data_IF_743672709847
#
_entry.id   IF_743672709847
#
_cell.length_a   1.000
_cell.length_b   1.000
_cell.length_c   1.000
_cell.angle_alpha   90.00
_cell.angle_beta   90.00
_cell.angle_gamma   90.00
#
_symmetry.space_group_name_H-M   'P 1'
#
loop_
_entity.id
_entity.type
_entity.pdbx_description
1 polymer ?
#
# COMPACT_ATOMS: atom_id res chain seq x y z
N UNK A 1 -50.92 50.14 32.48
CA UNK A 1 -50.57 48.74 33.03
C UNK A 1 -49.53 48.64 32.54
N UNK A 2 -48.24 48.47 33.47
CA UNK A 2 -47.38 47.88 34.51
C UNK A 2 -47.96 46.65 34.42
N UNK A 3 -46.51 45.46 34.45
CA UNK A 3 -45.02 46.23 34.74
C UNK A 3 -44.22 44.72 35.09
N UNK A 4 -42.94 44.58 34.12
CA UNK A 4 -42.20 44.07 35.05
C UNK A 4 -42.01 42.95 36.28
N UNK A 5 -40.91 41.63 36.15
CA UNK A 5 -40.51 41.33 36.77
C UNK A 5 -39.28 40.52 36.82
N UNK A 6 -38.10 41.11 37.26
CA UNK A 6 -36.85 40.84 37.30
C UNK A 6 -36.28 39.29 37.18
N UNK A 7 -35.20 38.72 36.20
CA UNK A 7 -33.55 38.43 36.44
C UNK A 7 -34.14 37.27 38.04
N UNK A 8 -33.04 36.25 37.94
CA UNK A 8 -31.35 36.26 38.52
C UNK A 8 -30.86 35.06 37.99
N UNK A 9 -29.46 34.45 38.21
CA UNK A 9 -29.05 33.28 38.39
C UNK A 9 -29.14 31.82 37.46
N UNK A 10 -27.86 31.98 36.84
CA UNK A 10 -26.61 30.82 36.48
C UNK A 10 -26.04 31.05 35.29
N UNK A 11 -25.31 31.50 35.69
CA UNK A 11 -23.48 31.83 35.01
C UNK A 11 -23.26 30.67 36.47
N UNK A 12 -22.72 29.50 35.75
CA UNK A 12 -22.00 28.61 36.34
C UNK A 12 -22.08 26.96 35.65
N UNK A 13 -22.95 27.09 34.24
CA UNK A 13 -22.69 25.22 33.77
C UNK A 13 -22.21 24.83 32.81
N UNK A 14 -21.50 26.15 31.74
CA UNK A 14 -20.98 25.59 30.34
C UNK A 14 -19.85 25.63 30.38
N UNK A 15 -19.12 25.02 31.60
CA UNK A 15 -17.40 24.94 31.14
C UNK A 15 -17.01 23.13 31.04
N UNK A 16 -18.09 22.83 31.62
CA UNK A 16 -17.72 21.23 32.25
C UNK A 16 -18.47 20.19 31.07
N UNK A 17 -19.40 20.92 30.08
CA UNK A 17 -19.62 19.59 29.02
C UNK A 17 -18.96 19.73 27.73
N UNK A 18 -18.63 21.08 27.32
CA UNK A 18 -17.44 20.57 26.17
C UNK A 18 -16.29 20.08 26.36
N UNK A 19 -15.69 20.07 27.41
CA UNK A 19 -14.58 19.54 28.08
C UNK A 19 -14.89 17.64 28.40
N UNK A 20 -16.05 17.22 27.77
CA UNK A 20 -16.61 15.87 27.71
C UNK A 20 -16.43 15.37 26.46
N UNK A 21 -16.94 16.09 25.23
CA UNK A 21 -17.31 15.98 23.74
C UNK A 21 -16.25 16.08 23.56
N UNK A 22 -14.84 16.01 23.16
CA UNK A 22 -13.81 15.95 22.95
C UNK A 22 -13.01 14.50 23.29
N UNK A 23 -13.31 13.80 24.09
CA UNK A 23 -12.71 12.93 24.77
C UNK A 23 -13.42 11.64 24.27
N UNK A 24 -14.67 11.10 23.69
CA UNK A 24 -15.93 10.57 23.00
C UNK A 24 -15.32 9.83 21.34
N UNK A 25 -15.18 11.07 21.14
CA UNK A 25 -14.61 10.78 19.89
C UNK A 25 -13.55 9.60 18.98
N UNK A 26 -12.19 9.57 19.94
CA UNK A 26 -11.30 8.86 19.60
C UNK A 26 -11.23 7.85 20.06
N UNK A 27 -12.76 6.83 20.62
CA UNK A 27 -12.87 5.46 20.82
C UNK A 27 -13.66 4.76 19.98
N UNK A 28 -13.92 5.64 18.83
CA UNK A 28 -14.96 4.92 17.97
C UNK A 28 -14.48 4.36 16.87
N UNK A 29 -12.95 5.00 15.97
CA UNK A 29 -12.38 3.69 15.25
C UNK A 29 -11.86 2.67 15.65
N UNK A 30 -11.68 2.72 17.16
CA UNK A 30 -10.76 1.24 17.64
C UNK A 30 -11.98 0.72 17.87
N UNK A 31 -12.84 0.62 17.80
CA UNK A 31 -14.21 -0.09 18.24
C UNK A 31 -14.76 -1.56 16.82
N UNK A 32 -14.08 -1.49 15.97
CA UNK A 32 -14.14 -2.54 14.86
C UNK A 32 -13.28 -3.54 14.85
N UNK A 33 -12.24 -3.58 15.96
CA UNK A 33 -11.30 -4.99 16.33
C UNK A 33 -11.50 -5.50 17.82
N UNK A 34 -12.53 -4.70 18.95
CA UNK A 34 -12.56 -5.21 19.74
C UNK A 34 -14.07 -5.58 20.54
N UNK A 35 -14.60 -6.44 19.39
CA UNK A 35 -16.07 -6.81 19.56
C UNK A 35 -16.52 -8.51 19.64
N UNK A 36 -15.26 -9.53 19.25
CA UNK A 36 -15.36 -10.55 18.99
C UNK A 36 -14.51 -11.04 20.94
N UNK A 37 -15.37 -10.61 21.95
CA UNK A 37 -15.65 -12.09 23.10
C UNK A 37 -16.39 -11.83 23.98
N UNK A 38 -17.41 -12.48 23.57
CA UNK A 38 -18.90 -12.84 24.23
C UNK A 38 -19.29 -12.43 24.75
N UNK A 39 -20.96 -12.37 23.98
CA UNK A 39 -22.17 -12.81 24.10
C UNK A 39 -22.98 -13.66 23.42
N UNK A 40 -22.30 -14.79 24.15
CA UNK A 40 -24.18 -16.00 23.43
C UNK A 40 -25.36 -15.08 23.28
N UNK A 41 -25.81 -15.22 22.78
CA UNK A 41 -27.47 -15.21 22.41
C UNK A 41 -27.72 -15.35 20.91
N UNK A 42 -27.97 -16.75 20.48
CA UNK A 42 -29.04 -17.06 19.99
C UNK A 42 -30.10 -16.44 18.20
N UNK A 43 -29.58 -16.65 17.45
CA UNK A 43 -30.09 -16.19 16.18
C UNK A 43 -29.37 -16.61 14.81
N UNK A 44 -30.10 -18.05 14.84
CA UNK A 44 -29.80 -18.81 13.47
C UNK A 44 -29.84 -18.81 12.20
N UNK A 45 -28.99 -18.30 11.20
CA UNK A 45 -28.98 -18.62 10.08
C UNK A 45 -27.78 -19.04 9.72
N UNK A 46 -27.50 -20.16 9.65
CA UNK A 46 -26.47 -21.30 9.44
C UNK A 46 -26.42 -21.54 7.81
N UNK A 47 -24.58 -21.01 7.44
CA UNK A 47 -24.34 -21.81 6.38
C UNK A 47 -24.00 -23.09 6.24
N UNK A 48 -24.33 -23.89 5.24
CA UNK A 48 -24.08 -25.12 5.81
C UNK A 48 -22.57 -25.53 5.52
N UNK A 49 -21.79 -26.10 6.45
CA UNK A 49 -20.57 -26.65 6.07
C UNK A 49 -19.90 -26.12 7.23
N UNK A 50 -19.96 -24.59 7.46
CA UNK A 50 -18.83 -24.40 8.94
C UNK A 50 -18.95 -24.65 10.02
N UNK A 51 -18.48 -25.41 10.70
CA UNK A 51 -18.25 -25.38 12.54
C UNK A 51 -17.87 -23.94 12.70
N UNK A 52 -19.27 -23.82 14.38
CA UNK A 52 -18.52 -23.15 14.81
C UNK A 52 -17.67 -23.44 16.16
N UNK A 53 -16.57 -22.88 16.22
CA UNK A 53 -14.83 -22.79 17.21
C UNK A 53 -13.79 -23.20 16.90
N UNK A 54 -13.09 -22.13 16.41
CA UNK A 54 -11.49 -21.72 15.77
C UNK A 54 -11.11 -21.45 17.46
N UNK A 55 -10.35 -22.45 18.20
CA UNK A 55 -9.73 -22.10 19.36
C UNK A 55 -7.99 -21.90 18.51
N UNK A 56 -7.48 -21.01 19.03
CA UNK A 56 -5.91 -20.89 18.65
C UNK A 56 -5.17 -21.69 19.53
N UNK A 57 -4.20 -22.36 19.26
CA UNK A 57 -3.37 -22.65 19.97
C UNK A 57 -1.99 -21.83 20.02
N UNK A 58 -1.63 -21.16 21.51
CA UNK A 58 -0.55 -20.05 21.66
C UNK A 58 0.70 -20.45 20.56
N UNK A 59 1.32 -19.33 19.98
CA UNK A 59 2.07 -19.34 19.27
C UNK A 59 3.65 -20.22 19.76
N UNK A 60 4.42 -21.11 19.00
CA UNK A 60 5.37 -21.68 19.04
C UNK A 60 6.29 -21.12 18.47
N UNK A 61 7.29 -20.39 18.90
CA UNK A 61 8.31 -19.43 18.26
C UNK A 61 8.37 -17.55 18.60
N UNK A 62 9.80 -17.58 19.33
CA UNK A 62 9.49 -15.81 19.21
C UNK A 62 9.71 -14.86 18.01
N UNK A 63 8.79 -14.04 17.89
CA UNK A 63 9.16 -13.23 16.98
C UNK A 63 10.16 -12.37 16.69
N UNK A 64 10.61 -12.76 15.81
CA UNK A 64 11.88 -11.87 15.56
C UNK A 64 12.03 -10.69 14.35
N UNK A 65 11.22 -10.04 15.06
CA UNK A 65 11.40 -8.64 14.48
C UNK A 65 12.48 -8.03 14.98
N UNK A 66 13.82 -8.32 14.16
CA UNK A 66 14.92 -7.95 15.06
C UNK A 66 15.76 -6.92 13.42
N UNK A 67 16.27 -5.54 13.47
CA UNK A 67 16.96 -5.02 12.44
C UNK A 67 17.93 -6.39 11.78
N UNK A 68 18.49 -7.29 13.16
CA UNK A 68 19.75 -8.15 12.76
C UNK A 68 18.76 -9.00 12.16
N UNK A 69 18.01 -9.25 11.12
CA UNK A 69 17.72 -10.91 10.96
C UNK A 69 18.36 -10.95 9.44
N UNK A 70 19.09 -11.66 9.53
CA UNK A 70 19.98 -12.65 8.60
C UNK A 70 19.18 -12.40 7.05
N UNK A 71 18.10 -12.72 7.42
CA UNK A 71 17.92 -13.15 5.39
C UNK A 71 17.57 -11.93 4.54
N UNK A 72 17.18 -10.86 5.39
CA UNK A 72 17.11 -9.26 5.10
C UNK A 72 18.21 -8.20 4.95
N UNK A 73 19.65 -9.17 5.39
CA UNK A 73 20.76 -8.49 4.86
C UNK A 73 21.60 -9.01 3.36
N UNK A 74 21.52 -8.80 2.34
CA UNK A 74 22.09 -8.84 0.93
C UNK A 74 23.51 -9.22 1.16
N UNK A 75 24.00 -10.23 0.38
CA UNK A 75 25.79 -10.54 0.00
C UNK A 75 26.53 -8.98 -0.48
N UNK A 76 27.16 -8.89 -0.11
CA UNK A 76 28.32 -7.87 -0.95
C UNK A 76 27.79 -7.60 -2.06
N UNK A 77 27.79 -8.90 -2.58
CA UNK A 77 27.75 -8.82 -4.33
C UNK A 77 26.21 -9.23 -4.94
N UNK A 78 25.68 -8.88 -5.43
CA UNK A 78 24.37 -9.11 -5.86
C UNK A 78 24.51 -9.75 -6.93
N UNK A 79 23.58 -10.43 -7.62
CA UNK A 79 23.57 -11.08 -9.19
C UNK A 79 23.52 -9.46 -10.01
N UNK A 80 23.02 -9.96 -11.21
CA UNK A 80 23.34 -9.27 -12.23
C UNK A 80 21.98 -8.97 -12.62
N UNK A 81 21.01 -9.35 -12.58
CA UNK A 81 19.97 -9.95 -13.51
C UNK A 81 18.65 -9.66 -12.37
N UNK A 82 18.33 -8.39 -12.76
CA UNK A 82 17.29 -8.03 -11.51
C UNK A 82 15.77 -9.50 -12.18
N UNK A 83 15.48 -9.62 -10.70
CA UNK A 83 14.18 -10.94 -10.70
C UNK A 83 15.15 -12.27 -9.98
N UNK A 84 16.42 -12.13 -10.10
CA UNK A 84 17.24 -13.41 -9.37
C UNK A 84 16.84 -13.69 -8.05
N UNK A 85 16.74 -15.04 -7.60
CA UNK A 85 16.43 -15.16 -6.36
C UNK A 85 17.86 -15.26 -5.69
N UNK A 86 18.09 -14.55 -4.51
CA UNK A 86 19.42 -14.34 -3.73
C UNK A 86 19.33 -15.72 -2.66
N UNK A 87 18.24 -15.40 -1.61
CA UNK A 87 17.84 -16.67 -1.09
C UNK A 87 15.99 -16.69 -0.67
N UNK A 88 16.06 -17.54 -0.01
CA UNK A 88 14.51 -18.38 0.30
C UNK A 88 15.00 -18.62 1.58
N UNK A 89 13.33 -18.50 2.25
CA UNK A 89 13.16 -19.18 3.66
C UNK A 89 11.69 -19.89 3.42
N UNK A 90 11.53 -20.48 3.90
CA UNK A 90 10.24 -21.55 4.25
C UNK A 90 9.73 -20.55 5.46
N UNK A 91 8.35 -20.29 5.29
CA UNK A 91 7.96 -19.54 6.12
C UNK A 91 6.47 -20.13 6.21
N UNK A 92 6.03 -21.27 6.30
CA UNK A 92 4.68 -22.06 6.39
C UNK A 92 3.57 -21.39 7.48
N UNK A 93 3.72 -20.98 8.63
CA UNK A 93 3.35 -19.87 9.67
C UNK A 93 2.33 -19.02 8.97
N UNK A 94 3.07 -18.46 7.80
CA UNK A 94 1.86 -17.77 6.31
C UNK A 94 1.04 -18.03 6.27
N UNK A 95 0.62 -19.14 6.40
CA UNK A 95 -0.52 -20.09 5.90
C UNK A 95 -1.52 -20.32 7.00
N UNK A 96 -1.36 -20.54 7.83
CA UNK A 96 -1.85 -20.82 8.87
C UNK A 96 -2.83 -20.44 10.25
N UNK A 97 -3.00 -19.18 9.41
CA UNK A 97 -4.55 -18.27 9.87
C UNK A 97 -5.23 -19.41 10.06
N UNK A 98 -5.75 -20.30 9.55
CA UNK A 98 -7.01 -21.14 9.09
C UNK A 98 -6.85 -22.93 9.90
N UNK A 99 -5.82 -23.12 10.49
CA UNK A 99 -5.54 -24.38 10.65
C UNK A 99 -5.43 -25.47 9.81
N UNK A 100 -4.98 -25.14 8.47
CA UNK A 100 -5.41 -26.33 6.95
C UNK A 100 -3.75 -26.62 7.00
N UNK A 101 -3.94 -28.01 7.00
CA UNK A 101 -2.80 -29.07 6.72
C UNK A 101 -3.08 -29.37 5.32
N UNK A 102 -3.55 -28.27 4.08
CA UNK A 102 -3.42 -27.55 2.80
C UNK A 102 -2.54 -27.60 2.00
N UNK A 103 -2.43 -28.33 1.01
CA UNK A 103 -1.41 -28.50 -0.35
C UNK A 103 -0.47 -27.17 -0.58
N UNK A 104 -0.67 -25.83 0.36
CA UNK A 104 -0.37 -24.91 -0.07
C UNK A 104 1.54 -24.84 0.47
N UNK A 105 2.30 -24.04 0.18
CA UNK A 105 3.54 -23.42 0.70
C UNK A 105 3.99 -21.80 0.93
N UNK A 106 4.24 -21.81 1.53
CA UNK A 106 4.72 -19.81 1.82
C UNK A 106 6.34 -20.01 2.07
N UNK A 107 6.84 -18.99 1.21
CA UNK A 107 8.40 -18.86 1.86
C UNK A 107 8.73 -17.34 1.28
N UNK A 108 9.90 -16.35 2.39
CA UNK A 108 10.27 -15.62 1.86
C UNK A 108 10.89 -15.35 0.77
N UNK A 109 10.78 -14.70 0.09
CA UNK A 109 12.05 -14.17 -1.11
C UNK A 109 12.99 -13.23 -0.73
N UNK A 110 13.97 -13.04 -1.05
CA UNK A 110 15.15 -12.45 -1.22
C UNK A 110 15.49 -12.25 -2.84
N UNK A 111 14.93 -11.21 -3.18
CA UNK A 111 15.66 -11.11 -4.95
C UNK A 111 16.00 -9.65 -5.08
N UNK A 112 16.89 -9.96 -6.43
CA UNK A 112 17.34 -8.50 -7.01
C UNK A 112 16.75 -7.49 -7.71
N UNK A 113 16.55 -6.36 -7.55
CA UNK A 113 16.02 -5.30 -8.55
C UNK A 113 16.93 -4.57 -9.03
N UNK A 114 16.36 -3.23 -9.55
CA UNK A 114 17.04 -2.21 -9.65
C UNK A 114 16.62 -0.97 -9.26
N UNK A 115 17.91 0.24 -8.59
CA UNK A 115 17.24 1.52 -8.68
C UNK A 115 16.57 2.13 -9.96
N UNK A 116 16.46 3.38 -9.90
CA UNK A 116 15.72 3.89 -10.79
C UNK A 116 17.10 4.76 -11.81
N UNK A 117 17.87 4.92 -11.34
CA UNK A 117 19.24 4.47 -12.16
C UNK A 117 19.88 3.54 -12.48
N UNK A 118 19.21 2.18 -12.33
CA UNK A 118 19.43 0.98 -12.91
C UNK A 118 20.27 0.34 -11.96
N UNK A 119 21.00 0.72 -11.15
CA UNK A 119 22.05 0.38 -10.18
C UNK A 119 21.05 -1.13 -9.47
N UNK A 120 22.18 -1.97 -8.75
CA UNK A 120 21.40 -3.18 -8.38
C UNK A 120 21.09 -3.11 -6.93
N UNK A 121 20.32 -4.12 -6.48
CA UNK A 121 19.34 -3.25 -4.85
C UNK A 121 18.76 -4.77 -4.99
N UNK A 122 18.55 -5.81 -3.54
CA UNK A 122 17.97 -6.31 -2.89
C UNK A 122 16.72 -5.69 -2.76
N UNK A 123 15.27 -6.27 -2.72
CA UNK A 123 13.98 -6.38 -2.03
C UNK A 123 13.57 -7.68 -1.69
N UNK A 124 12.80 -8.14 -1.03
CA UNK A 124 12.18 -9.06 -0.34
C UNK A 124 10.77 -8.76 -0.74
N UNK A 125 10.28 -10.44 -0.29
CA UNK A 125 8.30 -10.87 -0.73
C UNK A 125 8.17 -11.97 -0.16
N UNK A 126 7.21 -12.61 0.01
CA UNK A 126 6.69 -13.52 0.44
C UNK A 126 5.94 -14.21 -1.25
N UNK A 127 6.24 -15.58 -1.57
CA UNK A 127 5.72 -16.64 -2.09
C UNK A 127 4.63 -17.30 -1.66
N UNK A 128 3.59 -17.67 -1.82
CA UNK A 128 2.41 -18.61 -1.40
C UNK A 128 1.85 -18.93 -2.93
N UNK A 129 2.62 -20.29 -2.47
CA UNK A 129 1.56 -21.58 -3.52
C UNK A 129 0.57 -21.34 -3.00
N UNK A 130 -0.60 -21.93 -3.85
CA UNK A 130 -1.95 -21.70 -3.93
C UNK A 130 -2.39 -23.31 -3.28
N UNK A 131 -3.28 -22.31 -1.81
CA UNK A 131 -4.25 -23.79 -1.33
C UNK A 131 -4.90 -23.91 -1.95
N UNK A 132 -5.81 -22.89 -3.08
CA UNK A 132 -7.02 -23.75 -3.73
C UNK A 132 -6.21 -23.72 -4.88
N UNK A 133 -7.65 -24.90 -5.82
CA UNK A 133 -7.23 -25.67 -7.23
C UNK A 133 -7.73 -24.48 -7.91
N UNK A 134 -6.85 -23.98 -9.07
CA UNK A 134 -7.21 -23.38 -10.20
C UNK A 134 -8.17 -24.14 -10.96
N UNK A 135 -9.45 -23.41 -11.20
CA UNK A 135 -10.59 -24.06 -11.95
C UNK A 135 -10.59 -23.05 -13.65
N UNK A 136 -9.50 -22.01 -13.51
CA UNK A 136 -9.88 -21.24 -14.85
C UNK A 136 -9.12 -22.09 -16.23
N UNK A 137 -8.67 -21.24 -17.30
CA UNK A 137 -7.71 -22.06 -18.33
C UNK A 137 -6.81 -22.28 -17.91
N UNK A 138 -5.68 -22.92 -18.32
CA UNK A 138 -4.68 -23.05 -18.76
C UNK A 138 -4.23 -23.55 -17.49
N UNK A 139 -2.51 -22.90 -17.14
CA UNK A 139 -1.79 -23.46 -15.69
C UNK A 139 -2.10 -22.66 -14.44
N UNK A 140 -2.34 -22.62 -13.30
CA UNK A 140 -2.68 -22.08 -12.31
C UNK A 140 -2.04 -20.70 -12.51
N UNK A 141 -1.79 -19.60 -12.77
CA UNK A 141 -1.96 -17.46 -12.41
C UNK A 141 -1.01 -17.32 -11.57
N UNK A 142 -0.30 -16.33 -11.59
CA UNK A 142 0.17 -15.81 -10.39
C UNK A 142 0.21 -14.41 -10.38
N UNK A 143 -0.67 -14.18 -9.41
CA UNK A 143 -0.87 -12.84 -9.13
C UNK A 143 -0.11 -11.80 -7.99
N UNK A 144 0.71 -10.98 -8.49
CA UNK A 144 1.86 -10.24 -7.75
C UNK A 144 1.29 -8.93 -6.98
N UNK A 145 0.80 -8.95 -5.93
CA UNK A 145 0.26 -8.03 -5.08
C UNK A 145 1.67 -7.12 -4.56
N UNK A 146 1.00 -5.73 -4.92
CA UNK A 146 1.84 -4.53 -4.43
C UNK A 146 1.52 -4.08 -3.35
N UNK A 147 1.95 -3.66 -2.33
CA UNK A 147 1.10 -3.14 -1.29
C UNK A 147 1.03 -2.04 -0.82
N UNK A 148 -0.18 -1.49 -0.69
CA UNK A 148 -0.54 -0.46 0.10
C UNK A 148 0.32 0.18 1.14
N UNK A 149 0.30 1.74 1.31
CA UNK A 149 0.68 2.31 2.67
C UNK A 149 1.04 1.62 3.92
N UNK A 150 2.47 1.07 3.95
CA UNK A 150 2.44 0.44 5.27
C UNK A 150 3.45 1.14 6.39
N UNK A 151 4.33 2.45 5.68
CA UNK A 151 5.43 2.27 6.20
C UNK A 151 6.82 2.81 5.73
N UNK A 152 7.89 3.58 6.53
CA UNK A 152 9.03 3.25 5.99
C UNK A 152 10.00 2.69 6.62
N UNK A 153 9.56 2.32 7.67
CA UNK A 153 10.77 1.26 8.86
C UNK A 153 10.55 -0.29 8.36
N UNK A 154 11.65 -0.72 9.22
CA UNK A 154 11.68 -2.13 8.19
C UNK A 154 11.16 -3.57 8.63
N UNK A 155 10.31 -2.60 9.43
CA UNK A 155 9.18 -3.94 10.31
C UNK A 155 7.50 -3.82 9.63
N UNK A 156 8.04 -2.55 9.19
CA UNK A 156 6.67 -2.34 8.16
C UNK A 156 6.85 -3.56 6.91
N UNK A 157 7.72 -3.70 6.14
CA UNK A 157 7.50 -4.51 5.14
C UNK A 157 6.23 -5.91 5.40
N UNK A 158 5.76 -6.44 4.57
CA UNK A 158 4.39 -7.51 4.25
C UNK A 158 5.41 -8.66 4.96
N UNK A 159 6.49 -8.86 4.31
CA UNK A 159 7.16 -10.17 4.67
C UNK A 159 7.70 -10.12 5.83
N UNK A 160 8.12 -9.68 6.64
CA UNK A 160 8.52 -9.41 7.89
C UNK A 160 7.50 -9.14 9.70
N UNK A 161 6.29 -8.90 8.58
CA UNK A 161 5.26 -9.31 9.51
C UNK A 161 5.17 -10.77 9.88
N UNK A 162 4.64 -11.42 11.49
CA UNK A 162 4.41 -12.60 12.04
C UNK A 162 3.24 -12.91 11.39
N UNK A 163 2.91 -14.08 10.85
CA UNK A 163 1.70 -14.43 10.12
C UNK A 163 0.85 -13.93 8.82
N UNK A 164 2.18 -13.14 8.60
CA UNK A 164 1.77 -11.74 7.42
C UNK A 164 0.71 -10.70 8.01
N UNK A 165 0.38 -10.74 9.10
CA UNK A 165 -0.90 -10.16 9.54
C UNK A 165 -0.04 -9.21 10.58
N UNK A 166 0.95 -9.16 11.56
CA UNK A 166 1.06 -8.26 12.40
C UNK A 166 2.81 -8.42 12.97
N UNK A 167 3.66 -7.25 13.21
CA UNK A 167 4.52 -7.17 13.27
C UNK A 167 5.20 -6.15 14.46
N UNK A 168 6.37 -6.07 15.16
CA UNK A 168 6.41 -4.83 16.58
C UNK A 168 7.82 -5.22 16.39
N UNK A 169 8.53 -3.77 16.50
CA UNK A 169 9.83 -3.87 16.40
C UNK A 169 9.51 -2.42 18.34
N UNK A 170 10.41 -3.35 18.89
CA UNK A 170 10.95 -2.87 20.30
C UNK A 170 11.75 -1.58 20.23
N UNK A 171 12.60 -1.64 19.38
CA UNK A 171 13.62 -0.62 19.75
C UNK A 171 13.09 0.89 19.28
N UNK A 172 12.27 0.68 18.12
CA UNK A 172 11.31 2.45 17.73
C UNK A 172 9.85 1.49 18.41
N UNK A 173 9.31 1.18 18.61
CA UNK A 173 8.28 0.73 19.26
C UNK A 173 6.66 1.17 18.25
N UNK A 174 7.37 0.74 16.53
CA UNK A 174 6.98 0.25 15.37
C UNK A 174 5.77 -0.50 15.32
N UNK A 175 4.10 -0.46 15.18
CA UNK A 175 3.47 -1.28 14.90
C UNK A 175 3.14 -1.63 13.52
N UNK A 176 3.25 -2.95 12.49
CA UNK A 176 2.95 -3.56 11.97
C UNK A 176 1.61 -3.78 11.44
N UNK A 177 0.93 -3.69 10.92
CA UNK A 177 -0.50 -4.61 10.97
C UNK A 177 -1.14 -4.23 9.01
N UNK A 178 -1.11 -6.07 8.90
CA UNK A 178 -1.19 -6.10 7.21
C UNK A 178 -2.65 -6.24 7.15
N UNK A 179 -3.41 -5.59 6.56
CA UNK A 179 -4.78 -4.97 6.12
C UNK A 179 -5.19 -5.51 4.88
N UNK A 180 -3.94 -6.17 4.09
CA UNK A 180 -4.61 -6.41 2.65
C UNK A 180 -4.28 -8.71 2.95
N UNK A 181 -4.06 -8.76 3.92
CA UNK A 181 -3.64 -10.52 3.81
C UNK A 181 -5.27 -11.03 3.77
N UNK A 182 -6.39 -10.79 4.36
CA UNK A 182 -7.63 -11.25 3.46
C UNK A 182 -7.33 -11.34 1.85
N UNK A 183 -6.93 -10.05 1.03
CA UNK A 183 -7.61 -10.64 -0.28
C UNK A 183 -5.86 -11.43 -0.87
N UNK A 184 -4.72 -11.73 -0.23
CA UNK A 184 -3.83 -12.66 -1.13
C UNK A 184 -4.48 -14.06 -0.36
N UNK A 185 -4.93 -14.40 0.84
CA UNK A 185 -5.84 -15.27 1.08
C UNK A 185 -6.85 -16.01 0.10
N UNK A 186 -7.66 -15.45 -0.35
CA UNK A 186 -9.19 -15.19 -1.31
C UNK A 186 -7.89 -15.39 -2.73
N UNK A 187 -7.12 -14.52 -3.20
CA UNK A 187 -6.36 -15.25 -4.39
C UNK A 187 -6.02 -16.85 -4.19
N UNK A 188 -5.57 -17.10 -3.25
CA UNK A 188 -4.75 -17.98 -3.07
C UNK A 188 -5.92 -19.54 -2.69
N UNK A 189 -6.86 -18.96 -2.11
CA UNK A 189 -8.28 -20.25 -2.43
C UNK A 189 -8.67 -20.15 -3.63
N UNK A 190 -8.77 -19.23 -4.33
CA UNK A 190 -8.93 -19.26 -5.23
C UNK A 190 -8.46 -20.26 -6.73
N UNK A 191 -7.04 -20.62 -6.37
CA UNK A 191 -6.00 -21.39 -6.58
C UNK A 191 -5.25 -20.75 -7.27
N UNK A 192 -4.94 -19.45 -7.31
CA UNK A 192 -3.51 -18.55 -7.61
C UNK A 192 -2.09 -18.93 -7.01
N UNK A 193 -1.40 -18.94 -7.39
CA UNK A 193 -0.40 -18.52 -6.46
C UNK A 193 0.00 -16.96 -6.31
N UNK A 194 0.26 -16.28 -5.25
CA UNK A 194 0.64 -15.43 -4.63
C UNK A 194 2.06 -14.91 -4.57
N UNK A 195 2.17 -13.48 -4.84
CA UNK A 195 3.45 -13.01 -4.40
C UNK A 195 3.05 -11.63 -4.18
N UNK A 196 3.72 -11.64 -2.85
CA UNK A 196 3.46 -9.91 -2.20
C UNK A 196 4.89 -9.47 -2.26
N UNK A 197 5.04 -8.41 -2.72
CA UNK A 197 6.66 -7.99 -2.90
C UNK A 197 6.53 -6.62 -1.64
N UNK A 198 7.51 -6.58 -1.17
CA UNK A 198 8.02 -6.00 -0.16
C UNK A 198 8.22 -4.25 -0.65
N UNK A 199 8.41 -3.95 -1.92
CA UNK A 199 9.56 -2.94 -2.84
C UNK A 199 10.55 -2.67 -2.24
N UNK A 200 11.39 -1.63 -2.73
CA UNK A 200 13.07 -1.34 -1.98
C UNK A 200 12.82 -0.80 -1.31
N UNK A 201 13.99 -0.92 -0.57
CA UNK A 201 13.93 -0.43 0.93
C UNK A 201 13.26 -0.20 2.19
N UNK A 202 11.84 -1.37 1.66
CA UNK A 202 11.30 -1.63 2.89
C UNK A 202 11.69 -3.24 3.08
N UNK A 203 12.20 -2.99 4.45
CA UNK A 203 12.46 -4.43 5.32
C UNK A 203 13.99 -5.17 5.19
N UNK A 204 14.73 -3.84 3.97
CA UNK A 204 16.02 -4.19 3.69
C UNK A 204 16.38 -3.15 3.44
N UNK A 205 17.85 -3.39 3.63
CA UNK A 205 18.76 -2.13 3.71
C UNK A 205 18.35 -0.61 2.67
N UNK A 206 18.59 0.31 3.54
CA UNK A 206 18.57 1.76 2.52
C UNK A 206 17.20 1.97 3.12
N UNK A 207 16.77 3.06 2.61
CA UNK A 207 15.38 3.98 3.05
C UNK A 207 14.67 3.67 2.17
N UNK A 208 12.95 3.52 2.41
CA UNK A 208 11.93 3.06 1.58
C UNK A 208 11.73 3.61 0.52
N UNK A 209 11.44 3.54 -1.07
CA UNK A 209 11.50 4.69 -2.06
C UNK A 209 10.01 4.95 -2.16
N UNK A 210 9.54 5.43 -1.09
CA UNK A 210 7.91 5.25 -0.96
C UNK A 210 7.39 6.34 -1.99
N UNK A 211 6.59 5.60 -2.73
CA UNK A 211 5.67 6.21 -3.76
C UNK A 211 6.59 6.61 -5.43
N UNK A 212 7.57 6.15 -4.98
CA UNK A 212 8.96 6.41 -6.36
C UNK A 212 8.20 4.60 -7.44
N UNK A 213 6.98 5.39 -7.90
CA UNK A 213 6.67 4.77 -8.79
C UNK A 213 7.71 3.84 -10.51
N UNK A 214 8.54 4.61 -10.70
CA UNK A 214 9.35 3.81 -11.44
C UNK A 214 10.22 2.81 -10.65
N UNK A 215 11.06 2.79 -9.64
CA UNK A 215 11.12 1.85 -8.44
C UNK A 215 10.08 0.89 -8.35
N UNK A 216 9.26 0.93 -7.94
CA UNK A 216 8.11 0.15 -7.10
C UNK A 216 7.78 -0.71 -8.41
N UNK A 217 7.21 -0.16 -9.81
CA UNK A 217 6.79 -0.38 -10.72
C UNK A 217 8.14 -2.00 -11.14
N UNK A 218 9.77 -1.65 -11.28
CA UNK A 218 10.67 -2.73 -11.02
C UNK A 218 10.39 -3.66 -10.16
N UNK A 219 10.78 -3.24 -9.23
CA UNK A 219 10.68 -4.21 -7.79
C UNK A 219 9.13 -5.29 -8.13
N UNK A 220 8.21 -4.46 -9.08
CA UNK A 220 7.03 -5.54 -8.96
C UNK A 220 7.50 -6.49 -10.18
N UNK A 221 7.93 -6.20 -11.29
CA UNK A 221 8.27 -6.90 -12.17
C UNK A 221 9.10 -8.00 -12.00
N UNK A 222 10.07 -7.79 -11.36
CA UNK A 222 11.39 -8.44 -10.67
C UNK A 222 10.65 -9.25 -9.77
N UNK A 223 9.77 -8.95 -8.87
CA UNK A 223 8.95 -10.15 -7.72
C UNK A 223 8.25 -10.90 -8.49
N UNK A 224 7.83 -10.79 -9.65
CA UNK A 224 7.45 -11.79 -10.52
C UNK A 224 8.17 -12.83 -11.37
N UNK A 225 9.50 -12.50 -11.56
CA UNK A 225 10.16 -13.25 -12.29
C UNK A 225 10.83 -14.36 -11.15
N UNK A 226 10.99 -13.60 -10.02
CA UNK A 226 11.46 -13.99 -8.52
C UNK A 226 10.51 -15.38 -8.13
N UNK A 227 9.12 -15.04 -8.20
CA UNK A 227 8.16 -15.22 -7.62
C UNK A 227 7.75 -16.99 -8.86
N UNK A 228 7.91 -16.82 -10.12
CA UNK A 228 8.24 -17.89 -11.16
C UNK A 228 8.95 -18.71 -10.83
N UNK A 229 10.18 -18.31 -10.82
CA UNK A 229 11.49 -18.99 -10.70
C UNK A 229 11.20 -19.58 -9.71
N UNK A 230 10.86 -19.12 -7.91
CA UNK A 230 10.75 -19.77 -6.95
C UNK A 230 9.72 -21.28 -7.03
N UNK A 231 8.60 -20.61 -7.68
CA UNK A 231 7.67 -21.62 -7.81
C UNK A 231 7.85 -23.01 -9.02
N UNK A 232 9.15 -22.82 -9.77
CA UNK A 232 9.23 -23.64 -10.80
C UNK A 232 8.46 -23.53 -12.01
N UNK A 233 7.91 -22.39 -11.72
CA UNK A 233 7.28 -22.14 -13.26
C UNK A 233 7.90 -21.17 -14.36
N UNK A 234 7.48 -21.93 -15.59
CA UNK A 234 8.38 -21.23 -16.75
C UNK A 234 7.98 -19.96 -17.05
N UNK A 235 8.97 -18.63 -17.46
CA UNK A 235 8.70 -17.17 -16.91
C UNK A 235 7.96 -16.37 -17.91
N UNK A 236 7.23 -17.05 -19.16
CA UNK A 236 6.08 -16.91 -19.88
C UNK A 236 4.97 -17.38 -19.17
N UNK A 237 4.59 -17.76 -17.60
CA UNK A 237 3.81 -18.11 -17.22
C UNK A 237 2.70 -17.28 -17.02
N UNK A 238 1.26 -17.27 -16.68
CA UNK A 238 0.67 -15.95 -17.15
C UNK A 238 0.55 -15.20 -15.43
N UNK A 239 0.85 -14.24 -15.55
CA UNK A 239 0.80 -12.99 -14.20
C UNK A 239 0.01 -12.12 -14.25
N UNK A 240 -0.32 -11.20 -13.13
CA UNK A 240 -1.02 -10.16 -13.30
C UNK A 240 -0.39 -9.18 -11.81
N UNK A 241 -0.80 -7.90 -11.94
CA UNK A 241 -0.36 -6.97 -11.15
C UNK A 241 -1.65 -6.76 -10.28
N UNK A 242 -1.45 -6.33 -9.11
CA UNK A 242 -2.81 -6.12 -8.28
C UNK A 242 -2.20 -5.34 -6.83
N UNK A 243 -2.74 -3.85 -6.55
CA UNK A 243 -2.52 -3.08 -5.90
C UNK A 243 -3.82 -1.80 -5.72
N UNK A 244 -3.29 -1.20 -3.97
CA UNK A 244 -4.57 0.16 -4.15
C UNK A 244 -3.32 1.00 -3.03
N UNK A 245 -4.01 2.36 -3.36
CA UNK A 245 -3.54 3.50 -2.83
C UNK A 245 -1.56 3.56 -3.53
N UNK A 246 -0.91 3.49 -2.30
CA UNK A 246 0.67 3.26 -3.32
C UNK A 246 0.77 2.14 -3.83
N UNK A 247 0.64 0.82 -3.93
CA UNK A 247 0.44 -0.54 -4.64
C UNK A 247 -0.35 -0.29 -5.65
N UNK A 248 -1.47 0.66 -5.86
CA UNK A 248 -2.19 0.66 -7.19
C UNK A 248 -0.86 1.46 -7.95
N UNK A 249 -0.34 2.43 -7.24
CA UNK A 249 0.97 3.11 -8.16
C UNK A 249 1.87 2.31 -8.72
N UNK A 250 2.28 1.29 -7.81
CA UNK A 250 3.32 0.27 -7.95
C UNK A 250 2.87 -0.60 -9.37
N UNK A 251 1.47 -1.03 -9.28
CA UNK A 251 0.98 -2.05 -9.91
C UNK A 251 0.81 -1.40 -11.44
N UNK A 252 0.61 -0.02 -11.47
CA UNK A 252 0.25 0.71 -12.64
C UNK A 252 1.70 0.82 -13.58
N UNK A 253 2.95 1.43 -12.51
CA UNK A 253 3.75 1.17 -13.19
C UNK A 253 4.85 0.04 -13.70
N UNK A 254 4.37 -0.90 -12.56
CA UNK A 254 4.74 -2.51 -13.73
C UNK A 254 4.33 -2.51 -14.89
N UNK A 255 2.81 -2.53 -15.24
CA UNK A 255 2.05 -2.58 -16.11
C UNK A 255 2.39 -1.27 -17.42
N UNK A 256 2.98 -0.29 -17.25
CA UNK A 256 3.37 0.91 -18.16
C UNK A 256 4.70 0.36 -18.82
N UNK A 257 5.67 -0.21 -17.53
CA UNK A 257 7.23 -0.36 -17.76
C UNK A 257 6.65 -2.11 -18.68
N UNK A 258 6.16 -2.96 -18.19
CA UNK A 258 5.92 -3.83 -18.76
C UNK A 258 6.87 -4.36 -20.14
N UNK A 259 6.32 -3.85 -21.23
CA UNK A 259 6.75 -4.06 -22.87
C UNK A 259 8.33 -3.55 -22.68
N UNK A 260 8.93 -2.82 -22.21
CA UNK A 260 10.45 -2.42 -22.12
C UNK A 260 11.01 -3.15 -21.17
N UNK A 261 10.86 -3.37 -19.59
CA UNK A 261 11.46 -3.49 -18.69
C UNK A 261 11.65 -5.58 -18.21
N UNK A 262 10.69 -5.98 -18.65
CA UNK A 262 10.00 -7.15 -18.56
C UNK A 262 9.33 -7.55 -19.96
N UNK A 263 9.45 -7.77 -20.69
CA UNK A 263 8.65 -8.10 -22.10
C UNK A 263 8.77 -9.74 -22.32
N UNK A 264 9.25 -10.58 -21.80
CA UNK A 264 9.42 -12.01 -21.78
C UNK A 264 8.13 -12.46 -20.32
N UNK A 265 7.36 -11.36 -19.48
CA UNK A 265 6.55 -12.00 -18.88
C UNK A 265 4.80 -11.60 -19.44
N UNK A 266 4.29 -13.06 -19.06
CA UNK A 266 2.87 -12.84 -19.83
C UNK A 266 1.94 -12.25 -18.64
N UNK A 267 2.23 -10.64 -19.11
CA UNK A 267 0.96 -10.06 -18.49
C UNK A 267 -0.42 -10.78 -18.91
N UNK A 268 -1.02 -10.80 -18.08
CA UNK A 268 -2.80 -10.69 -18.38
C UNK A 268 -3.64 -9.61 -18.08
N UNK A 269 -3.11 -8.96 -17.12
CA UNK A 269 -4.26 -7.82 -16.54
C UNK A 269 -3.22 -6.82 -15.37
N UNK A 270 -3.76 -5.54 -15.14
CA UNK A 270 -3.75 -5.19 -13.96
C UNK A 270 -4.59 -4.34 -13.11
N UNK A 271 -4.75 -4.38 -11.73
CA UNK A 271 -5.68 -3.66 -10.92
C UNK A 271 -4.72 -2.72 -10.34
N UNK A 272 -5.13 -1.33 -10.54
CA UNK A 272 -4.46 -0.33 -10.04
C UNK A 272 -5.32 0.54 -9.39
N UNK A 273 -5.52 0.24 -7.83
CA UNK A 273 -6.66 1.25 -7.30
C UNK A 273 -6.03 2.19 -6.69
N UNK A 274 -7.15 3.72 -6.57
CA UNK A 274 -6.32 4.88 -5.94
C UNK A 274 -4.91 5.17 -6.34
N UNK A 275 -4.34 4.94 -7.59
CA UNK A 275 -2.63 5.29 -7.89
C UNK A 275 -2.41 6.77 -7.84
N UNK A 276 -1.38 6.74 -6.69
CA UNK A 276 -1.05 8.68 -6.66
C UNK A 276 -0.08 8.53 -7.82
N UNK A 277 -0.45 9.00 -9.04
CA UNK A 277 0.06 9.21 -10.26
C UNK A 277 0.40 10.14 -10.52
N UNK A 278 0.07 11.45 -9.90
CA UNK A 278 0.70 13.04 -10.15
C UNK A 278 1.08 13.50 -8.28
N UNK A 279 2.56 13.22 -7.97
CA UNK A 279 2.68 13.66 -6.71
C UNK A 279 2.72 15.16 -6.47
N UNK A 280 2.33 16.07 -6.97
CA UNK A 280 2.24 17.19 -6.81
C UNK A 280 0.63 17.92 -7.02
N UNK A 281 -0.47 16.47 -7.04
CA UNK A 281 -1.24 16.74 -6.36
C UNK A 281 -1.67 16.12 -5.73
N UNK A 282 -1.07 15.31 -4.75
CA UNK A 282 -0.97 14.14 -3.92
C UNK A 282 -0.75 15.31 -2.32
N UNK A 283 0.37 15.62 -2.67
CA UNK A 283 1.35 16.71 -1.32
C UNK A 283 -0.01 17.72 -0.99
N UNK A 284 -0.88 18.38 -1.65
CA UNK A 284 -1.94 19.01 -0.97
C UNK A 284 -2.69 18.36 -0.53
N UNK A 285 -3.38 17.43 -0.96
CA UNK A 285 -4.12 16.69 -0.37
C UNK A 285 -3.80 15.94 0.62
N UNK A 286 -2.85 15.28 0.64
CA UNK A 286 -2.56 14.69 2.40
C UNK A 286 -1.89 15.99 3.38
N UNK A 287 -2.01 16.91 2.93
CA UNK A 287 -1.71 18.39 4.04
C UNK A 287 -3.14 18.50 4.69
N UNK A 288 -2.57 18.60 6.11
CA UNK A 288 -3.60 18.70 7.50
C UNK A 288 -4.89 17.49 7.24
N UNK A 289 -3.91 16.25 6.92
CA UNK A 289 -4.47 14.92 6.52
C UNK A 289 -4.73 13.62 7.59
N UNK A 290 -5.27 13.04 7.84
CA UNK A 290 -5.28 12.20 9.44
C UNK A 290 -3.99 11.26 8.71
N UNK A 291 -3.41 11.29 7.17
CA UNK A 291 -1.83 10.62 7.37
C UNK A 291 -1.00 10.88 6.78
N UNK A 292 -1.32 12.49 7.43
CA UNK A 292 0.01 13.47 7.29
C UNK A 292 1.89 12.89 7.31
N UNK A 293 1.43 11.65 7.79
CA UNK A 293 3.12 11.13 7.88
C UNK A 293 3.69 10.51 6.65
N UNK A 294 2.94 10.51 5.66
CA UNK A 294 3.56 9.98 4.23
C UNK A 294 4.21 10.81 3.46
N UNK A 295 3.82 12.31 3.87
CA UNK A 295 4.91 12.89 3.40
C UNK A 295 5.99 12.79 3.78
N UNK A 296 6.46 12.31 5.24
CA UNK A 296 7.38 11.81 5.57
C UNK A 296 8.35 11.02 4.93
N UNK A 297 7.47 9.98 4.74
CA UNK A 297 8.15 8.63 3.99
C UNK A 297 8.54 9.21 1.95
N UNK A 298 7.66 9.86 1.93
CA UNK A 298 7.92 10.18 0.54
C UNK A 298 9.39 11.19 0.39
N UNK A 299 9.72 11.92 1.34
CA UNK A 299 10.79 12.88 1.32
C UNK A 299 11.86 11.91 1.75
N UNK A 300 11.66 11.21 2.34
CA UNK A 300 12.60 10.20 3.19
C UNK A 300 13.39 9.15 1.85
N UNK A 301 12.38 8.60 1.30
CA UNK A 301 12.90 8.11 0.22
C UNK A 301 13.61 8.65 -1.47
N UNK A 302 12.76 9.64 -0.99
CA UNK A 302 13.60 10.99 -2.37
C UNK A 302 14.75 11.11 -1.63
N UNK A 303 14.80 11.76 -0.68
CA UNK A 303 16.66 11.61 -0.19
C UNK A 303 17.93 10.30 0.01
N UNK A 304 16.96 9.63 -0.29
CA UNK A 304 17.79 8.44 -0.40
C UNK A 304 18.25 8.13 -1.97
N UNK A 305 17.67 8.35 -2.69
CA UNK A 305 18.34 8.60 -3.84
C UNK A 305 18.88 10.00 -4.73
N UNK A 306 18.51 10.76 -3.89
CA UNK A 306 18.92 12.03 -4.45
C UNK A 306 19.47 13.14 -2.96
N UNK A 307 20.76 12.32 -2.60
CA UNK A 307 21.38 12.67 -1.34
C UNK A 307 21.75 14.37 -1.89
N UNK A 308 21.86 14.48 -2.73
CA UNK A 308 22.26 16.50 -3.48
C UNK A 308 21.32 17.03 -2.85
N UNK A 309 20.43 16.84 -2.62
CA UNK A 309 18.69 17.48 -2.00
C UNK A 309 19.06 16.88 -0.51
N UNK A 310 19.52 17.05 0.56
CA UNK A 310 19.94 16.91 1.73
C UNK A 310 20.10 18.12 2.38
N UNK A 311 20.34 19.00 1.77
CA UNK A 311 20.43 20.56 2.15
C UNK A 311 18.93 21.20 2.48
N UNK A 312 18.49 20.83 1.54
CA UNK A 312 17.16 21.48 1.69
C UNK A 312 16.16 21.03 3.07
N UNK A 313 16.33 19.90 3.83
CA UNK A 313 16.30 19.94 5.20
C UNK A 313 16.66 20.98 5.71
N UNK A 314 17.83 21.66 5.90
CA UNK A 314 17.70 22.72 6.48
C UNK A 314 17.31 23.93 5.77
N UNK A 315 17.37 24.23 4.90
CA UNK A 315 16.90 25.25 3.76
C UNK A 315 15.43 25.77 4.23
N UNK A 316 14.39 24.19 4.73
CA UNK A 316 13.15 24.37 4.56
C UNK A 316 12.76 24.38 6.04
N UNK A 317 13.21 23.14 6.37
CA UNK A 317 12.85 22.74 8.32
C UNK A 317 12.96 23.46 9.17
N UNK A 318 12.48 23.64 10.32
CA UNK A 318 12.69 24.18 11.75
C UNK A 318 12.73 22.48 12.21
N UNK A 319 12.82 22.70 13.26
CA UNK A 319 13.04 21.54 14.38
C UNK A 319 11.66 20.56 14.34
N UNK A 320 10.71 21.10 14.03
CA UNK A 320 9.40 20.43 14.57
C UNK A 320 9.62 19.94 13.14
N UNK A 321 9.76 20.31 11.79
CA UNK A 321 9.69 19.76 10.61
C UNK A 321 11.54 18.72 10.22
N UNK A 322 12.14 18.63 10.96
CA UNK A 322 13.48 17.71 11.29
C UNK A 322 12.82 16.96 11.73
N UNK A 323 12.05 17.08 13.24
CA UNK A 323 11.92 15.71 14.39
C UNK A 323 10.55 14.82 13.36
N UNK A 324 9.44 15.68 12.60
CA UNK A 324 9.12 14.73 11.30
C UNK A 324 9.52 14.10 10.78
N UNK A 325 10.46 14.49 9.80
CA UNK A 325 11.11 13.51 8.94
C UNK A 325 12.59 12.97 9.74
N UNK A 326 12.95 12.78 10.70
CA UNK A 326 13.33 11.53 11.47
C UNK A 326 12.65 10.77 12.17
N UNK A 327 11.37 10.75 12.80
CA UNK A 327 10.48 9.99 13.16
C UNK A 327 10.02 9.08 11.84
N UNK A 328 9.65 10.00 11.02
CA UNK A 328 9.24 9.39 10.02
C UNK A 328 9.54 8.13 9.69
N UNK A 329 11.00 8.35 9.34
CA UNK A 329 12.44 7.32 8.83
C UNK A 329 11.80 5.85 9.27
N UNK A 330 11.36 5.58 10.39
CA UNK A 330 11.83 4.21 10.99
C UNK A 330 9.45 3.69 11.93
N UNK A 331 9.03 4.44 10.68
CA UNK A 331 7.46 4.27 11.51
C UNK A 331 6.65 3.48 10.61
N UNK A 332 5.70 2.76 10.95
CA UNK A 332 4.65 2.70 10.14
C UNK A 332 3.36 3.39 10.01
N UNK A 333 2.57 3.57 9.06
CA UNK A 333 1.38 4.05 8.97
C UNK A 333 0.48 4.45 10.14
N UNK A 334 -0.08 3.37 11.18
CA UNK A 334 -0.32 3.37 12.33
C UNK A 334 0.12 4.56 12.74
N UNK A 335 1.47 4.19 13.58
CA UNK A 335 2.10 5.37 14.45
C UNK A 335 2.54 6.73 13.51
N UNK A 336 2.73 7.01 12.70
CA UNK A 336 2.41 8.03 12.19
C UNK A 336 1.04 8.72 12.17
N UNK A 337 0.05 7.86 11.53
CA UNK A 337 -1.22 8.72 12.13
C UNK A 337 -1.57 8.87 13.48
N UNK A 338 -0.97 8.41 14.43
CA UNK A 338 -1.54 8.99 15.79
C UNK A 338 0.19 10.26 16.39
N UNK A 339 0.87 9.93 15.64
CA UNK A 339 1.29 11.18 15.95
C UNK A 339 2.06 12.43 15.52
N UNK A 340 1.59 12.72 13.29
CA UNK A 340 1.30 13.52 12.63
C UNK A 340 0.11 13.35 11.68
N UNK A 341 -0.48 12.36 12.53
CA UNK A 341 -2.52 12.89 12.01
C UNK A 341 -2.81 14.26 11.83
N UNK A 342 -3.29 15.18 11.11
CA UNK A 342 -3.88 16.24 10.43
C UNK A 342 -3.17 17.53 11.05
N UNK A 343 -1.83 16.96 10.48
CA UNK A 343 -0.89 18.18 11.17
C UNK A 343 -0.70 18.99 9.72
N UNK A 344 -0.82 20.19 10.10
CA UNK A 344 -0.52 21.47 9.14
C UNK A 344 1.00 20.88 8.97
N UNK A 345 1.16 21.39 7.63
CA UNK A 345 2.48 21.11 7.16
C UNK A 345 3.61 22.51 7.31
N UNK A 346 2.77 23.62 7.34
CA UNK A 346 3.03 25.21 7.83
C UNK A 346 3.89 24.96 8.96
N UNK A 347 3.41 24.72 9.66
CA UNK A 347 4.09 24.75 11.29
C UNK A 347 5.43 23.64 11.19
N UNK A 348 6.06 22.99 10.07
CA UNK A 348 7.36 22.31 10.02
C UNK A 348 8.34 23.20 9.10
N UNK A 349 7.72 24.54 8.81
CA UNK A 349 8.56 25.23 8.20
C UNK A 349 9.15 26.69 8.54
N UNK A 350 10.24 26.96 8.45
CA UNK A 350 10.88 27.96 8.64
C UNK A 350 9.81 29.76 8.47
N UNK A 351 9.80 29.32 7.24
CA UNK A 351 9.09 30.72 6.19
C UNK A 351 7.37 30.40 6.30
N UNK A 352 7.00 29.09 6.99
CA UNK A 352 5.24 29.10 6.76
C UNK A 352 4.76 28.23 6.25
N UNK A 353 5.76 28.39 4.93
CA UNK A 353 5.11 27.68 3.57
C UNK A 353 4.80 26.17 3.69
N UNK A 354 3.42 25.63 3.06
CA UNK A 354 3.52 24.44 3.21
C UNK A 354 3.98 23.28 1.94
N UNK A 355 4.21 22.36 2.66
CA UNK A 355 5.21 21.17 1.68
C UNK A 355 4.90 21.29 0.49
N UNK A 356 3.33 21.30 -0.13
CA UNK A 356 2.92 21.76 -1.45
C UNK A 356 3.43 22.83 -2.20
N UNK A 357 3.54 23.91 -1.49
CA UNK A 357 3.87 25.01 -2.04
C UNK A 357 5.63 25.33 -2.02
N UNK A 358 6.16 24.73 -1.28
CA UNK A 358 7.81 24.60 -1.72
C UNK A 358 8.13 24.13 -2.64
N UNK A 359 7.18 22.62 -2.49
CA UNK A 359 7.71 21.58 -3.88
C UNK A 359 7.01 21.63 -5.42
N UNK A 360 6.43 22.79 -5.45
CA UNK A 360 5.57 23.78 -6.59
C UNK A 360 7.05 24.71 -7.08
N UNK A 361 7.52 25.22 -6.02
CA UNK A 361 8.51 26.46 -5.93
C UNK A 361 10.21 26.37 -6.49
N UNK A 362 10.49 25.34 -5.54
CA UNK A 362 11.87 24.39 -5.73
C UNK A 362 11.81 23.64 -7.05
N UNK A 363 12.60 24.17 -8.27
CA UNK A 363 12.39 22.95 -9.11
C UNK A 363 13.57 21.75 -9.12
N UNK A 364 14.23 21.82 -8.06
CA UNK A 364 15.14 20.59 -7.65
C UNK A 364 13.73 19.49 -6.97
N UNK A 365 12.86 20.19 -5.80
CA UNK A 365 12.18 18.97 -5.92
C UNK A 365 11.06 18.67 -6.63
N UNK A 366 10.27 19.68 -7.41
CA UNK A 366 9.29 19.87 -8.43
C UNK A 366 9.98 18.87 -9.60
N UNK A 367 11.08 18.34 -9.60
CA UNK A 367 11.81 17.70 -10.72
C UNK A 367 11.96 16.27 -10.62
N UNK A 368 11.98 16.04 -8.96
CA UNK A 368 11.84 14.52 -8.60
C UNK A 368 10.54 14.02 -8.49
N UNK A 369 9.42 15.22 -7.77
CA UNK A 369 8.08 14.87 -8.25
C UNK A 369 7.79 14.21 -9.37
N UNK A 370 8.25 15.23 -10.29
CA UNK A 370 7.67 14.93 -11.58
C UNK A 370 8.06 13.49 -12.41
N UNK A 371 9.50 13.19 -12.19
CA UNK A 371 10.36 11.90 -12.32
C UNK A 371 8.86 10.88 -11.59
N UNK A 372 8.83 10.96 -11.41
CA UNK A 372 7.69 9.82 -9.98
C UNK A 372 6.19 9.47 -10.69
N UNK A 373 6.23 10.72 -11.78
CA UNK A 373 4.72 10.36 -12.49
C UNK A 373 4.38 9.82 -13.50
N UNK A 374 3.16 8.56 -13.16
CA UNK A 374 2.75 7.77 -14.01
C UNK A 374 2.39 8.20 -15.21
N UNK A 375 2.30 7.61 -16.43
CA UNK A 375 1.95 7.73 -17.78
C UNK A 375 2.43 8.90 -17.91
N UNK A 376 3.57 9.34 -17.55
CA UNK A 376 4.86 10.32 -18.38
C UNK A 376 5.97 9.68 -19.11
N UNK A 377 6.50 8.97 -19.15
CA UNK A 377 7.95 8.57 -19.67
C UNK A 377 7.55 6.78 -20.02
N UNK A 378 6.18 6.31 -19.61
CA UNK A 378 5.49 5.35 -20.48
C UNK A 378 4.48 5.10 -20.47
N UNK A 379 3.74 4.68 -21.57
CA UNK A 379 2.33 4.67 -21.76
C UNK A 379 1.92 3.40 -22.58
N UNK A 380 2.86 2.53 -23.13
CA UNK A 380 2.03 1.54 -23.60
C UNK A 380 2.37 0.35 -22.87
N UNK A 381 0.57 0.34 -22.82
CA UNK A 381 0.24 -1.01 -22.34
C UNK A 381 0.63 -2.41 -22.77
N UNK A 382 0.93 -3.21 -22.29
CA UNK A 382 0.91 -4.50 -23.05
C UNK A 382 -0.17 -6.13 -22.66
N UNK A 383 -0.89 -5.42 -21.60
CA UNK A 383 -1.63 -5.98 -20.78
C UNK A 383 -2.80 -4.75 -20.37
N UNK A 384 -4.29 -5.21 -20.68
CA UNK A 384 -5.33 -4.12 -20.00
C UNK A 384 -5.07 -4.23 -18.69
N UNK A 385 -5.74 -2.90 -18.13
CA UNK A 385 -5.20 -2.24 -16.75
C UNK A 385 -6.85 -1.85 -16.28
N UNK A 386 -7.23 -2.36 -15.16
CA UNK A 386 -8.76 -1.58 -14.48
C UNK A 386 -8.37 -0.74 -13.84
N UNK A 387 -8.63 0.51 -13.48
CA UNK A 387 -8.05 1.89 -12.36
C UNK A 387 -9.07 2.15 -11.82
N UNK A 388 -9.10 2.17 -10.83
CA UNK A 388 -10.28 2.51 -10.24
C UNK A 388 -10.15 3.60 -8.85
N UNK A 389 -10.87 5.13 -8.84
CA UNK A 389 -10.54 6.22 -8.21
C UNK A 389 -11.94 6.23 -7.68
N UNK A 390 -12.07 6.53 -6.08
CA UNK A 390 -13.60 7.72 -5.60
C UNK A 390 -13.23 8.56 -5.84
N UNK A 391 -14.68 9.14 -6.73
CA UNK A 391 -15.16 11.17 -6.89
C UNK A 391 -14.76 11.77 -6.04
N UNK A 392 -14.86 11.49 -4.87
CA UNK A 392 -14.61 11.76 -3.50
C UNK A 392 -13.41 11.65 -2.60
N UNK A 393 -12.79 11.08 -3.18
CA UNK A 393 -11.21 10.12 -2.44
C UNK A 393 -10.40 11.50 -1.92
N UNK A 394 -9.96 11.73 -0.55
CA UNK A 394 -9.77 12.58 0.13
C UNK A 394 -8.41 12.57 0.24
N UNK A 395 -7.38 11.63 -0.17
CA UNK A 395 -6.17 10.86 0.09
C UNK A 395 -5.28 11.23 -1.49
N UNK A 396 -6.31 10.65 -2.30
CA UNK A 396 -5.24 10.24 -3.63
C UNK A 396 -6.72 11.02 -4.62
N UNK A 397 -6.27 12.46 -5.30
CA UNK A 397 -7.57 13.08 -5.76
C UNK A 397 -7.35 12.09 -7.20
N UNK A 398 -8.91 12.15 -7.16
CA UNK A 398 -9.74 11.62 -8.95
C UNK A 398 -9.39 11.87 -10.23
N UNK A 399 -8.94 13.13 -10.22
CA UNK A 399 -8.68 14.19 -11.50
C UNK A 399 -7.01 13.24 -11.91
N UNK A 400 -6.09 13.03 -10.99
CA UNK A 400 -4.89 12.50 -11.65
C UNK A 400 -5.02 11.36 -11.97
N UNK A 401 -5.64 10.68 -11.50
CA UNK A 401 -5.76 9.13 -11.76
C UNK A 401 -6.78 8.72 -13.14
N UNK A 402 -7.66 9.66 -12.91
CA UNK A 402 -8.54 9.80 -14.70
C UNK A 402 -7.47 10.37 -16.03
N UNK A 403 -6.33 11.44 -15.79
CA UNK A 403 -5.56 11.78 -16.45
C UNK A 403 -4.86 10.85 -16.86
N UNK A 404 -4.49 10.00 -15.94
CA UNK A 404 -3.54 8.96 -15.98
C UNK A 404 -4.11 7.86 -16.89
N UNK A 405 -5.21 7.26 -16.59
CA UNK A 405 -5.98 6.35 -17.63
C UNK A 405 -6.53 7.01 -18.83
N UNK A 406 -6.72 8.37 -19.37
CA UNK A 406 -6.58 8.71 -20.50
C UNK A 406 -5.34 8.54 -21.46
N UNK A 407 -4.18 9.61 -21.13
CA UNK A 407 -2.87 9.17 -21.47
C UNK A 407 -2.69 7.39 -22.08
N UNK A 408 -2.73 6.57 -20.70
CA UNK A 408 -2.86 5.11 -21.35
C UNK A 408 -3.97 4.92 -22.91
N UNK A 409 -5.23 5.66 -22.73
CA UNK A 409 -6.00 4.83 -23.78
C UNK A 409 -5.81 6.00 -24.69
N UNK A 410 -5.10 7.02 -24.75
CA UNK A 410 -4.06 7.71 -25.92
C UNK A 410 -3.52 7.18 -26.65
N UNK A 411 -2.68 6.41 -25.88
CA UNK A 411 -1.36 5.64 -26.21
C UNK A 411 -1.83 4.09 -26.93
N UNK A 412 -3.24 3.92 -27.29
CA UNK A 412 -3.59 2.42 -27.53
C UNK A 412 -3.84 1.81 -26.31
N UNK A 413 -3.96 1.82 -25.01
CA UNK A 413 -4.29 0.60 -24.21
C UNK A 413 -5.54 0.41 -24.01
N UNK A 414 -5.42 -0.72 -23.38
CA UNK A 414 -7.17 -1.07 -23.05
C UNK A 414 -7.64 -0.91 -21.57
N UNK A 415 -7.95 0.15 -21.50
CA UNK A 415 -8.38 0.65 -19.72
C UNK A 415 -9.71 0.82 -19.52
N UNK A 416 -10.08 0.37 -18.60
CA UNK A 416 -10.96 0.05 -17.81
C UNK A 416 -11.14 1.46 -16.63
N UNK A 417 -11.43 2.09 -16.67
CA UNK A 417 -11.58 3.38 -15.64
C UNK A 417 -12.80 3.10 -14.88
N UNK A 418 -13.18 2.85 -13.38
CA UNK A 418 -14.14 2.95 -12.93
C UNK A 418 -14.20 3.86 -11.58
N UNK A 419 -15.41 4.92 -11.75
CA UNK A 419 -15.27 5.84 -10.24
C UNK A 419 -16.00 5.44 -9.62
N UNK A 420 -15.35 5.30 -8.14
CA UNK A 420 -16.19 4.93 -7.50
C UNK A 420 -17.29 6.11 -6.78
N UNK A 421 -18.64 5.95 -6.15
CA UNK A 421 -19.28 7.20 -6.22
C UNK A 421 -19.70 7.73 -4.69
N UNK A 422 -19.11 6.35 -3.94
CA UNK A 422 -19.02 7.15 -2.07
C UNK A 422 -19.13 8.89 -1.83
N UNK A 423 -20.02 9.34 -1.42
CA UNK A 423 -20.06 10.63 -1.04
C UNK A 423 -18.90 10.89 0.03
N UNK A 424 -18.99 12.12 0.39
CA UNK A 424 -18.59 12.67 0.64
C UNK A 424 -18.17 12.30 2.07
N UNK A 425 -17.26 11.62 2.99
CA UNK A 425 -17.48 11.63 4.34
C UNK A 425 -16.36 12.32 5.16
N UNK A 426 -16.52 12.80 5.96
CA UNK A 426 -15.72 13.09 6.80
C UNK A 426 -14.24 13.03 6.58
N UNK A 427 -14.37 14.62 5.28
CA UNK A 427 -13.19 14.80 4.49
C UNK A 427 -11.61 15.04 5.71
N UNK A 428 -10.66 14.83 4.86
CA UNK A 428 -9.19 14.51 5.48
C UNK A 428 -9.17 13.50 6.41
N UNK A 429 -9.71 12.40 6.69
CA UNK A 429 -9.80 11.38 7.54
C UNK A 429 -9.33 10.03 7.05
N UNK A 430 -8.93 10.07 5.65
CA UNK A 430 -8.81 8.74 4.96
C UNK A 430 -10.60 7.78 4.60
N UNK A 431 -11.35 7.90 5.38
CA UNK A 431 -12.72 7.47 4.77
C UNK A 431 -12.75 7.04 3.34
N UNK A 432 -12.73 8.21 2.89
CA UNK A 432 -13.46 7.99 1.26
C UNK A 432 -12.17 7.38 0.26
N UNK A 433 -10.95 6.98 1.14
CA UNK A 433 -10.00 6.68 0.22
C UNK A 433 -10.03 5.17 0.68
N UNK A 434 -10.21 4.20 2.02
CA UNK A 434 -9.67 3.23 2.19
C UNK A 434 -10.96 2.32 2.11
N UNK A 435 -12.68 2.83 2.33
CA UNK A 435 -13.76 2.39 2.20
C UNK A 435 -13.73 1.42 0.74
N UNK A 436 -13.43 2.60 -0.64
CA UNK A 436 -13.58 2.12 -1.35
C UNK A 436 -12.71 0.70 -1.89
N UNK A 437 -11.40 0.51 -1.30
CA UNK A 437 -10.50 -0.86 -1.45
C UNK A 437 -11.14 -1.85 -0.84
N UNK A 438 -12.48 -1.73 0.13
CA UNK A 438 -13.15 -2.83 0.39
C UNK A 438 -13.97 -3.23 -1.19
N UNK A 439 -15.13 -2.00 -0.98
CA UNK A 439 -15.69 -2.45 -2.05
C UNK A 439 -15.45 -3.02 -3.18
N UNK A 440 -14.58 -2.43 -3.53
CA UNK A 440 -13.39 -2.83 -5.07
C UNK A 440 -12.84 -4.18 -4.99
N UNK A 441 -12.82 -4.56 -3.69
CA UNK A 441 -11.69 -5.54 -3.67
C UNK A 441 -12.17 -7.19 -4.91
N UNK A 442 -13.73 -7.14 -4.31
CA UNK A 442 -14.63 -8.22 -5.41
C UNK A 442 -14.60 -7.69 -6.90
N UNK A 443 -15.11 -6.70 -7.75
CA UNK A 443 -15.42 -6.39 -8.58
C UNK A 443 -13.61 -6.22 -9.12
N UNK A 444 -12.65 -5.96 -8.47
CA UNK A 444 -11.05 -5.92 -8.94
C UNK A 444 -10.59 -7.51 -9.03
N UNK A 445 -11.03 -8.19 -8.15
CA UNK A 445 -10.57 -10.06 -8.30
C UNK A 445 -11.31 -10.63 -9.74
N UNK A 446 -12.57 -10.18 -9.69
CA UNK A 446 -13.33 -10.56 -11.09
C UNK A 446 -12.84 -10.37 -12.23
N UNK A 447 -12.24 -8.82 -12.38
CA UNK A 447 -11.53 -8.22 -13.38
C UNK A 447 -10.28 -9.19 -13.65
N UNK A 448 -9.52 -9.39 -12.40
CA UNK A 448 -8.19 -10.31 -12.17
C UNK A 448 -8.51 -11.62 -13.03
N UNK A 449 -9.49 -12.54 -12.43
CA UNK A 449 -9.77 -13.47 -12.89
C UNK A 449 -10.24 -13.74 -14.45
N UNK A 450 -11.28 -12.97 -14.72
CA UNK A 450 -11.96 -12.72 -16.65
C UNK A 450 -9.91 -12.15 -17.10
N UNK A 451 -9.19 -11.65 -17.07
CA UNK A 451 -8.03 -11.26 -17.44
C UNK A 451 -7.06 -13.09 -17.33
N UNK A 452 -7.01 -13.71 -16.41
CA UNK A 452 -6.19 -14.93 -16.65
C UNK A 452 -6.78 -15.69 -17.60
N UNK A 453 -8.18 -15.60 -17.60
CA UNK A 453 -9.24 -16.97 -18.53
C UNK A 453 -9.13 -16.17 -19.65
N UNK A 454 -8.57 -14.91 -20.22
CA UNK A 454 -8.55 -14.92 -21.42
C UNK A 454 -9.70 -13.98 -21.72
N UNK A 455 -10.59 -13.64 -21.00
CA UNK A 455 -11.66 -13.48 -21.55
C UNK A 455 -11.81 -11.52 -22.07
N UNK A 456 -12.37 -11.02 -23.23
CA UNK A 456 -12.11 -9.67 -23.71
C UNK A 456 -11.71 -8.47 -22.48
N UNK A 457 -10.72 -8.21 -22.26
CA UNK A 457 -11.07 -6.45 -21.29
C UNK A 457 -11.95 -5.84 -22.13
N UNK A 458 -12.89 -5.19 -20.71
CA UNK A 458 -13.67 -4.16 -21.21
C UNK A 458 -12.59 -3.05 -21.56
N UNK A 459 -13.45 -2.02 -22.13
CA UNK A 459 -12.50 -0.77 -21.91
C UNK A 459 -13.68 0.41 -22.53
N UNK A 460 -13.73 1.87 -21.67
CA UNK A 460 -14.08 2.64 -21.51
C UNK A 460 -13.58 3.80 -22.48
N UNK A 461 -12.71 4.18 -22.56
CA UNK A 461 -11.79 5.07 -23.03
C UNK A 461 -12.53 5.82 -24.17
N UNK A 462 -12.08 7.33 -23.36
CA UNK A 462 -13.03 8.10 -23.66
C UNK A 462 -14.41 8.91 -23.77
N UNK A 463 -14.78 7.56 -22.32
CA UNK A 463 -16.38 7.82 -22.15
C UNK A 463 -16.37 7.94 -20.71
N UNK A 464 -15.11 8.01 -19.36
CA UNK A 464 -15.03 8.63 -18.38
C UNK A 464 -15.05 9.65 -17.67
#
# INVERSE_FOLDING_TARGET
>A
MVGTYKLTTMTYFTRRVLARAAALSTATVITLAAGITGAAAQGSDSIPGISPGISWPPPAGEPTASDSDPFYLPPDSLPDTPGEVIRTQDAPQLLDLAGTDGPGSAEKILYTSSTEDGDRVATSGVVLKASGTWHGRGPAPTLVYTPGTRGSGDICAPSRSSYQLFGFDAGNGAVNLNYEYPFHAAASALGMNVVVVDLIGLGTPGQHTYVNNPEQGQAALDGARAGLSQLGLPSDSPVGFFGYSQGGGSAAAAAEMASSYAPELNVKGTFAGAPPADLLEVVDAVDRHAITGVLGYALNGALERHPELAALQDEYFNDRGKEFLADTRDRCIGDSVVRWGLTDTRTMTKDGRSFGEIARDDERLRGVLESYKLASTYTDLNAPIMITNGRNDDTIPWEQARDTAARYCEAGGAVQFVTDPLPSILPKSAINHAVPMLTNAGPAMSYMVDRFNDRPAPSNCGRF
#
